data_IF_380259820102
#
_entry.id   IF_380259820102
#
_cell.length_a   1.000
_cell.length_b   1.000
_cell.length_c   1.000
_cell.angle_alpha   90.00
_cell.angle_beta   90.00
_cell.angle_gamma   90.00
#
_symmetry.space_group_name_H-M   'P 1'
#
loop_
_entity.id
_entity.type
_entity.pdbx_description
1 polymer ?
#
# COMPACT_ATOMS: atom_id res chain seq x y z
N UNK A 1 42.88 -5.32 -7.70
CA UNK A 1 42.19 -5.43 -6.79
C UNK A 1 41.06 -6.02 -6.63
N UNK A 2 40.69 -7.11 -6.82
CA UNK A 2 39.46 -7.79 -7.44
C UNK A 2 38.64 -7.95 -6.01
N UNK A 3 37.56 -6.76 -6.22
CA UNK A 3 36.40 -7.14 -4.65
C UNK A 3 35.78 -8.34 -4.51
N UNK A 4 35.86 -8.90 -3.11
CA UNK A 4 35.80 -10.49 -3.29
C UNK A 4 33.80 -10.28 -3.49
N UNK A 5 33.75 -11.59 -4.42
CA UNK A 5 32.20 -11.55 -4.83
C UNK A 5 31.20 -11.70 -3.41
N UNK A 6 30.17 -10.74 -3.92
CA UNK A 6 29.23 -10.23 -2.76
C UNK A 6 28.38 -11.79 -2.48
N UNK A 7 28.22 -12.37 -1.38
CA UNK A 7 27.67 -13.67 -1.09
C UNK A 7 25.86 -12.91 -1.43
N UNK A 8 25.74 -14.41 -2.28
CA UNK A 8 23.89 -13.77 -2.57
C UNK A 8 22.99 -14.41 -0.94
N UNK A 9 22.05 -12.85 -0.77
CA UNK A 9 21.64 -13.07 0.76
C UNK A 9 20.90 -14.18 0.83
N UNK A 10 20.31 -14.94 -0.78
CA UNK A 10 19.17 -16.07 -0.58
C UNK A 10 20.20 -16.96 -1.61
N UNK A 11 19.93 -18.19 -0.96
CA UNK A 11 20.75 -19.38 -1.62
C UNK A 11 19.79 -20.17 -2.45
N UNK A 12 18.24 -19.56 -2.44
CA UNK A 12 17.52 -20.49 -3.69
C UNK A 12 16.25 -19.90 -3.56
N UNK A 13 15.41 -19.75 -5.12
CA UNK A 13 14.55 -19.06 -4.63
C UNK A 13 12.73 -19.70 -3.64
N UNK A 14 12.93 -20.63 -3.75
CA UNK A 14 12.26 -21.45 -2.25
C UNK A 14 12.85 -20.78 -0.96
N UNK A 15 13.74 -20.15 -0.44
CA UNK A 15 14.05 -19.56 0.21
C UNK A 15 13.69 -17.89 0.09
N UNK A 16 13.71 -17.06 -0.92
CA UNK A 16 13.04 -15.91 -0.89
C UNK A 16 11.34 -15.76 -1.14
N UNK A 17 10.79 -17.04 -1.44
CA UNK A 17 9.05 -17.58 -1.60
C UNK A 17 8.68 -18.09 -0.86
N UNK A 18 9.61 -18.11 0.94
CA UNK A 18 9.72 -18.19 1.92
C UNK A 18 8.41 -17.57 3.01
N UNK A 19 6.72 -18.07 2.99
CA UNK A 19 5.80 -17.34 3.33
C UNK A 19 5.69 -17.52 4.91
N UNK A 20 5.74 -16.61 5.50
CA UNK A 20 5.59 -16.50 7.14
C UNK A 20 4.52 -16.14 7.38
N UNK A 21 3.67 -16.97 8.03
CA UNK A 21 2.21 -17.00 8.23
C UNK A 21 1.40 -15.46 8.90
N UNK A 22 2.37 -15.12 10.00
CA UNK A 22 1.79 -13.81 11.05
C UNK A 22 2.32 -12.45 10.25
N UNK A 23 3.51 -12.34 9.51
CA UNK A 23 3.23 -10.91 8.90
C UNK A 23 2.50 -10.79 7.49
N UNK A 24 2.00 -11.99 6.50
CA UNK A 24 1.39 -12.25 5.78
C UNK A 24 -0.38 -12.07 5.90
N UNK A 25 -0.60 -12.46 7.36
CA UNK A 25 -1.79 -12.29 7.85
C UNK A 25 -2.24 -11.04 8.23
N UNK A 26 -1.59 -10.10 8.33
CA UNK A 26 -1.22 -8.36 8.81
C UNK A 26 -1.53 -7.95 7.29
N UNK A 27 -0.44 -8.42 6.13
CA UNK A 27 -0.74 -7.74 5.01
C UNK A 27 -1.68 -8.24 4.55
N UNK A 28 -2.70 -9.24 4.77
CA UNK A 28 -3.83 -9.88 3.78
C UNK A 28 -4.99 -8.92 4.80
N UNK A 29 -4.91 -8.44 5.88
CA UNK A 29 -5.67 -7.69 6.63
C UNK A 29 -5.39 -6.67 5.83
N UNK A 30 -4.60 -6.02 5.45
CA UNK A 30 -4.39 -4.48 5.37
C UNK A 30 -4.78 -4.49 3.58
N UNK A 31 -5.20 -5.23 2.79
CA UNK A 31 -5.57 -5.60 1.53
C UNK A 31 -7.13 -6.04 1.93
N UNK A 32 -7.28 -6.67 2.67
CA UNK A 32 -9.13 -6.76 2.81
C UNK A 32 -9.74 -5.81 3.33
N UNK A 33 -9.39 -4.46 4.45
CA UNK A 33 -9.32 -3.05 4.30
C UNK A 33 -9.80 -2.40 3.52
N UNK A 34 -8.42 -2.12 2.46
CA UNK A 34 -8.77 -1.14 0.83
C UNK A 34 -9.83 -2.30 0.37
N UNK A 35 -10.08 -3.15 0.60
CA UNK A 35 -11.13 -3.94 -0.47
C UNK A 35 -12.71 -3.54 0.21
N UNK A 36 -12.67 -3.93 1.44
CA UNK A 36 -13.80 -2.95 2.16
C UNK A 36 -14.06 -1.67 1.92
N UNK A 37 -13.33 -0.75 1.98
CA UNK A 37 -12.97 0.44 1.76
C UNK A 37 -13.75 0.77 0.31
N UNK A 38 -13.24 0.11 -0.48
CA UNK A 38 -13.65 0.44 -2.17
C UNK A 38 -15.67 -0.38 -1.98
N UNK A 39 -15.58 -1.71 -1.34
CA UNK A 39 -17.19 -1.93 -1.81
C UNK A 39 -18.43 -0.99 -0.74
N UNK A 40 -17.36 -0.23 0.37
CA UNK A 40 -18.54 0.59 1.24
C UNK A 40 -18.54 1.92 0.41
N UNK A 41 -17.25 2.31 -0.62
CA UNK A 41 -17.74 3.12 -1.55
C UNK A 41 -18.68 3.32 -2.56
N UNK A 42 -18.91 2.02 -3.47
CA UNK A 42 -19.52 1.41 -4.23
C UNK A 42 -21.29 1.39 -3.79
N UNK A 43 -21.42 1.00 -2.65
CA UNK A 43 -22.59 0.99 -1.92
C UNK A 43 -22.96 2.06 -1.36
N UNK A 44 -22.27 3.38 -0.98
CA UNK A 44 -22.54 4.91 -0.83
C UNK A 44 -22.99 5.62 -1.93
N UNK A 45 -22.83 5.02 -3.45
CA UNK A 45 -23.31 4.98 -4.88
C UNK A 45 -24.25 4.69 -4.71
N UNK A 46 -24.93 3.21 -4.97
CA UNK A 46 -25.83 2.67 -4.60
C UNK A 46 -26.89 2.99 -4.07
N UNK A 47 -26.68 3.61 -2.40
CA UNK A 47 -27.48 3.98 -1.37
C UNK A 47 -27.63 5.49 -1.42
N UNK A 48 -27.52 6.30 -2.59
CA UNK A 48 -27.44 7.64 -2.84
C UNK A 48 -29.03 8.43 -2.92
N UNK A 49 -29.79 7.72 -2.91
CA UNK A 49 -31.16 8.29 -2.45
C UNK A 49 -31.47 8.26 -0.97
N UNK A 50 -30.91 8.37 -0.19
CA UNK A 50 -30.38 8.55 1.39
C UNK A 50 -29.22 9.23 1.85
N UNK A 51 -29.15 10.58 1.72
CA UNK A 51 -27.94 11.59 2.01
C UNK A 51 -27.17 10.64 3.44
N UNK A 52 -28.21 10.80 4.53
CA UNK A 52 -27.96 9.79 5.83
C UNK A 52 -27.17 8.45 5.73
N UNK A 53 -27.87 7.53 4.70
CA UNK A 53 -27.12 6.45 4.58
C UNK A 53 -25.79 6.44 3.46
N UNK A 54 -25.78 7.07 2.48
CA UNK A 54 -24.43 7.27 1.37
C UNK A 54 -23.07 7.94 2.67
N UNK A 55 -23.71 8.67 4.20
CA UNK A 55 -22.65 9.30 4.58
C UNK A 55 -21.97 8.23 5.32
N UNK A 56 -22.44 7.62 6.11
CA UNK A 56 -22.78 6.36 6.81
C UNK A 56 -21.29 5.23 6.16
N UNK A 57 -21.60 5.17 4.81
CA UNK A 57 -20.10 4.15 3.89
C UNK A 57 -19.69 4.81 3.86
N UNK A 58 -19.05 6.09 3.44
CA UNK A 58 -17.98 6.55 3.54
C UNK A 58 -17.62 6.80 4.43
N UNK A 59 -17.54 7.48 5.65
CA UNK A 59 -17.68 6.73 7.34
C UNK A 59 -16.53 5.13 7.17
N UNK A 60 -17.39 4.44 7.14
CA UNK A 60 -17.19 3.22 7.29
C UNK A 60 -15.50 3.20 6.45
N UNK A 61 -15.70 3.48 5.07
CA UNK A 61 -14.69 3.69 4.16
C UNK A 61 -13.50 4.32 4.78
N UNK A 62 -13.41 5.32 4.74
CA UNK A 62 -12.17 6.01 5.63
C UNK A 62 -11.74 5.32 6.97
N UNK A 63 -12.80 4.74 8.11
CA UNK A 63 -12.28 3.89 9.11
C UNK A 63 -11.49 3.19 8.70
N UNK A 64 -11.51 1.65 7.60
CA UNK A 64 -10.91 0.97 6.78
C UNK A 64 -9.79 1.28 6.43
N UNK A 65 -9.62 2.11 5.97
CA UNK A 65 -8.49 2.66 5.56
C UNK A 65 -7.60 2.62 6.13
N UNK A 66 -7.95 3.34 7.54
CA UNK A 66 -7.21 3.99 8.58
C UNK A 66 -6.72 2.40 9.82
N UNK A 67 -7.83 2.26 9.15
CA UNK A 67 -7.06 0.34 10.20
C UNK A 67 -6.48 -0.09 9.22
N UNK A 68 -6.17 -0.45 7.77
CA UNK A 68 -5.40 -0.60 6.75
C UNK A 68 -4.23 -0.01 7.36
N UNK A 69 -4.11 1.27 7.57
CA UNK A 69 -3.05 1.81 8.56
C UNK A 69 -2.22 1.53 9.23
N UNK A 70 -2.98 1.13 10.15
CA UNK A 70 -2.96 0.45 11.60
C UNK A 70 -2.17 -0.66 11.56
N UNK A 71 -2.50 -2.15 10.34
CA UNK A 71 -1.88 -3.30 10.26
C UNK A 71 -0.91 -3.22 9.34
N UNK A 72 -0.60 -1.97 8.10
CA UNK A 72 0.43 -1.79 7.47
C UNK A 72 1.62 -1.45 8.70
N UNK A 73 1.37 -0.95 9.17
CA UNK A 73 2.22 -0.84 10.51
C UNK A 73 2.60 -1.43 11.57
N UNK A 74 1.52 -2.87 12.16
CA UNK A 74 1.83 -4.02 12.91
C UNK A 74 2.47 -4.69 11.87
N UNK A 75 2.73 -5.06 10.57
CA UNK A 75 2.82 -5.99 9.68
C UNK A 75 4.36 -5.88 9.77
N UNK A 76 5.05 -4.52 9.49
CA UNK A 76 6.20 -3.99 9.37
C UNK A 76 7.03 -3.74 10.52
N UNK A 77 6.55 -3.54 12.02
CA UNK A 77 7.26 -3.90 13.16
C UNK A 77 7.39 -5.41 13.63
N UNK A 78 6.20 -6.26 13.35
CA UNK A 78 5.86 -7.67 13.43
C UNK A 78 7.20 -8.37 12.53
N UNK A 79 7.38 -7.85 11.65
CA UNK A 79 8.25 -8.49 10.55
C UNK A 79 9.97 -8.02 10.92
N UNK A 80 10.30 -7.01 11.24
CA UNK A 80 11.23 -6.40 11.98
C UNK A 80 11.40 -7.35 13.38
N UNK A 81 10.56 -7.12 14.04
CA UNK A 81 10.53 -7.76 15.74
C UNK A 81 11.50 -9.04 15.63
N UNK A 82 10.01 -9.94 14.50
CA UNK A 82 10.59 -11.47 14.24
C UNK A 82 11.96 -11.98 13.30
N UNK A 83 12.42 -11.15 13.39
CA UNK A 83 13.79 -11.53 11.91
C UNK A 83 13.38 -12.28 10.71
N UNK A 84 12.03 -12.01 10.50
CA UNK A 84 11.38 -12.82 9.54
C UNK A 84 10.83 -12.42 8.52
N UNK A 85 11.48 -11.54 7.56
CA UNK A 85 11.54 -11.08 6.49
C UNK A 85 11.62 -11.29 5.78
N UNK A 86 10.65 -12.02 4.40
CA UNK A 86 11.13 -12.47 3.02
C UNK A 86 10.73 -11.60 1.98
N UNK A 87 11.56 -11.60 0.73
CA UNK A 87 10.72 -11.23 -0.40
C UNK A 87 9.67 -11.00 -0.78
N UNK A 88 8.94 -12.45 -0.31
CA UNK A 88 7.72 -12.73 -1.02
C UNK A 88 6.65 -11.36 -0.01
N UNK A 89 7.00 -11.52 1.32
CA UNK A 89 6.66 -10.36 2.17
C UNK A 89 6.43 -9.33 1.50
N UNK A 90 7.91 -8.96 1.47
CA UNK A 90 7.68 -7.08 1.00
C UNK A 90 7.06 -6.85 -0.40
N UNK A 91 7.19 -7.85 -1.34
CA UNK A 91 6.79 -7.80 -2.39
C UNK A 91 4.85 -7.20 -2.36
N UNK A 92 4.65 -8.94 -1.14
CA UNK A 92 3.27 -8.71 -0.96
C UNK A 92 2.41 -7.60 -0.37
N UNK A 93 3.31 -7.18 0.36
CA UNK A 93 3.26 -5.88 0.80
C UNK A 93 2.68 -4.62 0.64
N UNK A 94 3.58 -4.46 -0.40
CA UNK A 94 3.50 -3.50 -1.72
C UNK A 94 2.26 -3.45 -2.57
N UNK A 95 1.86 -4.68 -2.71
CA UNK A 95 0.33 -4.94 -3.70
C UNK A 95 -0.70 -4.36 -2.62
N UNK A 96 -0.82 -4.75 -1.44
CA UNK A 96 -1.98 -4.45 -0.16
C UNK A 96 -1.83 -3.06 -0.18
N UNK A 97 -0.54 -2.39 -0.15
CA UNK A 97 -0.66 -0.58 0.30
C UNK A 97 -0.98 -0.20 -1.00
N UNK A 98 -0.85 -0.55 -2.66
CA UNK A 98 -1.29 -0.24 -3.59
C UNK A 98 -3.00 -0.01 -3.58
N UNK A 99 -3.15 -1.18 -3.28
CA UNK A 99 -5.07 -1.25 -3.11
C UNK A 99 -5.40 -0.62 -2.14
N UNK A 100 -4.78 -0.30 -0.86
CA UNK A 100 -5.50 0.53 0.28
C UNK A 100 -4.97 1.76 0.45
N UNK A 101 -4.10 2.20 -0.08
CA UNK A 101 -3.62 3.86 0.03
C UNK A 101 -3.91 4.46 -1.70
N UNK A 102 -3.64 3.41 -2.56
CA UNK A 102 -3.66 3.64 -4.08
C UNK A 102 -4.89 3.39 -4.46
N UNK A 103 -5.60 2.75 -4.64
CA UNK A 103 -6.58 1.90 -5.43
C UNK A 103 -8.03 2.69 -4.49
N UNK A 104 -8.63 2.27 -2.95
CA UNK A 104 -9.16 2.87 -2.46
C UNK A 104 -9.64 4.64 -2.24
N UNK A 105 -8.17 5.59 -1.62
CA UNK A 105 -8.65 6.35 -1.83
C UNK A 105 -8.86 7.39 -3.06
N UNK A 106 -8.36 6.71 -4.44
CA UNK A 106 -8.32 6.90 -5.93
C UNK A 106 -10.05 6.75 -5.87
N UNK A 107 -10.84 5.71 -5.62
CA UNK A 107 -12.13 5.55 -6.43
C UNK A 107 -13.14 6.43 -5.17
N UNK A 108 -12.61 6.30 -3.98
CA UNK A 108 -13.22 7.27 -2.61
C UNK A 108 -13.50 8.81 -3.49
N UNK A 109 -12.69 9.44 -4.16
CA UNK A 109 -12.41 10.70 -4.83
C UNK A 109 -13.44 11.03 -5.69
N UNK A 110 -13.35 9.43 -6.50
CA UNK A 110 -14.03 9.72 -7.92
C UNK A 110 -15.52 9.60 -8.00
N UNK A 111 -15.76 8.33 -6.25
CA UNK A 111 -17.42 8.23 -6.22
C UNK A 111 -17.82 9.70 -5.26
N UNK A 112 -17.18 10.26 -4.46
CA UNK A 112 -17.52 12.38 -4.28
C UNK A 112 -17.58 12.71 -4.85
N UNK A 113 -17.04 13.36 -6.00
CA UNK A 113 -16.80 14.13 -6.79
C UNK A 113 -17.42 13.89 -8.64
N UNK A 114 -18.17 12.34 -8.80
CA UNK A 114 -18.76 12.56 -9.81
C UNK A 114 -20.33 12.11 -9.40
N UNK A 115 -21.21 13.51 -9.05
CA UNK A 115 -22.53 13.50 -9.06
C UNK A 115 -23.82 13.50 -10.30
N UNK A 116 -24.55 12.61 -10.30
CA UNK A 116 -25.71 12.12 -10.85
C UNK A 116 -25.47 13.23 -12.75
N UNK A 117 -25.62 14.57 -12.03
CA UNK A 117 -25.45 15.85 -13.00
C UNK A 117 -24.25 16.24 -13.41
N UNK A 118 -23.17 15.17 -13.20
CA UNK A 118 -21.57 15.72 -13.79
C UNK A 118 -21.43 16.12 -15.46
N UNK A 119 -21.53 16.62 -15.97
CA UNK A 119 -21.18 17.13 -17.11
C UNK A 119 -19.99 15.68 -17.73
N UNK A 120 -19.89 14.94 -18.49
CA UNK A 120 -18.89 14.33 -19.36
C UNK A 120 -17.52 14.58 -19.23
N UNK A 121 -17.39 15.85 -19.32
CA UNK A 121 -16.28 16.60 -19.12
C UNK A 121 -15.38 15.95 -17.66
N UNK A 122 -16.06 16.64 -16.73
CA UNK A 122 -16.03 16.46 -15.19
C UNK A 122 -15.58 15.16 -14.81
N UNK A 123 -16.51 13.78 -15.93
CA UNK A 123 -16.14 12.73 -15.37
C UNK A 123 -15.03 12.38 -15.67
N UNK A 124 -14.42 12.36 -17.08
CA UNK A 124 -13.22 11.98 -17.53
C UNK A 124 -12.11 13.04 -16.76
N UNK A 125 -12.15 13.98 -16.42
CA UNK A 125 -11.19 14.69 -15.78
C UNK A 125 -10.64 14.32 -14.50
N UNK A 126 -12.01 13.85 -13.96
CA UNK A 126 -11.77 12.94 -12.61
C UNK A 126 -11.43 11.65 -12.60
N UNK A 127 -11.65 11.17 -13.14
CA UNK A 127 -10.80 9.28 -13.69
C UNK A 127 -9.67 9.67 -14.04
N UNK A 128 -9.05 11.10 -14.59
CA UNK A 128 -8.01 11.00 -15.22
C UNK A 128 -6.98 11.32 -13.80
N UNK A 129 -7.61 12.11 -13.24
CA UNK A 129 -6.69 12.57 -12.16
C UNK A 129 -6.82 11.42 -10.89
N UNK A 130 -7.88 10.76 -10.90
CA UNK A 130 -7.58 9.44 -9.88
C UNK A 130 -6.42 8.73 -10.16
N UNK A 131 -6.73 8.08 -11.71
CA UNK A 131 -5.43 7.57 -12.51
C UNK A 131 -4.26 7.92 -12.02
N UNK A 132 -4.04 9.15 -12.22
CA UNK A 132 -2.31 9.76 -11.90
C UNK A 132 -2.04 9.76 -10.57
N UNK A 133 -3.24 10.09 -9.70
CA UNK A 133 -2.92 9.83 -8.00
C UNK A 133 -2.00 8.22 -7.87
N UNK A 134 -3.59 7.32 -8.62
CA UNK A 134 -2.80 5.97 -8.25
C UNK A 134 -1.59 5.42 -9.04
N UNK A 135 -1.09 6.30 -10.51
CA UNK A 135 0.21 5.59 -11.27
C UNK A 135 0.96 6.53 -9.72
N UNK A 136 1.09 8.07 -9.62
CA UNK A 136 1.87 8.47 -8.33
C UNK A 136 2.17 7.59 -7.68
N UNK A 137 1.28 7.05 -6.53
CA UNK A 137 1.59 6.20 -5.63
C UNK A 137 1.99 4.83 -5.95
N UNK A 138 1.90 3.65 -6.99
CA UNK A 138 2.30 3.04 -7.03
C UNK A 138 3.69 2.94 -7.38
N UNK A 139 4.49 3.82 -8.43
CA UNK A 139 5.76 4.67 -8.55
C UNK A 139 6.34 5.12 -7.64
N UNK A 140 5.88 5.74 -6.14
CA UNK A 140 6.42 5.52 -5.24
C UNK A 140 6.82 4.38 -4.60
N UNK A 141 6.03 3.72 -4.57
CA UNK A 141 5.98 2.00 -3.77
C UNK A 141 7.38 1.03 -4.54
N UNK A 142 7.03 1.33 -6.08
CA UNK A 142 8.15 0.99 -6.76
C UNK A 142 9.10 0.70 -6.84
N UNK A 143 9.63 2.37 -6.62
CA UNK A 143 10.65 3.42 -6.14
C UNK A 143 11.51 2.57 -4.44
N UNK A 144 10.48 2.60 -3.86
CA UNK A 144 10.55 2.29 -2.19
C UNK A 144 10.78 0.80 -2.60
N UNK A 145 10.81 -0.73 -3.09
CA UNK A 145 11.17 -1.57 -2.86
C UNK A 145 12.22 -1.76 -4.00
N UNK A 146 12.91 -1.01 -4.59
CA UNK A 146 14.01 -1.07 -5.64
C UNK A 146 14.93 -0.75 -4.51
N UNK A 147 14.72 0.85 -3.92
CA UNK A 147 15.84 1.05 -2.86
C UNK A 147 15.45 0.47 -1.20
N UNK A 148 14.72 -0.75 -1.48
CA UNK A 148 14.49 -1.58 -0.17
C UNK A 148 15.06 -3.15 -0.52
N UNK A 149 15.80 -3.55 -1.47
CA UNK A 149 16.26 -4.80 -2.21
C UNK A 149 17.05 -5.29 -1.87
N UNK A 150 17.20 -6.13 -1.54
CA UNK A 150 18.07 -6.53 -1.11
C UNK A 150 19.27 -6.96 -2.45
N UNK A 151 18.52 -7.35 -3.52
CA UNK A 151 20.21 -7.34 -4.76
C UNK A 151 20.58 -6.11 -4.70
N UNK A 152 20.57 -5.52 -4.24
CA UNK A 152 21.16 -3.96 -4.78
C UNK A 152 22.75 -3.50 -3.86
N UNK A 153 23.75 -4.21 -4.62
CA UNK A 153 24.47 -3.84 -3.87
C UNK A 153 24.97 -2.76 -2.77
N UNK A 154 25.14 -2.51 -1.68
CA UNK A 154 25.42 -1.37 -0.81
C UNK A 154 24.03 -0.74 0.28
N UNK A 155 23.23 -1.72 0.21
CA UNK A 155 21.84 -1.94 0.78
C UNK A 155 21.89 -2.60 2.25
N UNK A 156 23.28 -3.41 2.98
CA UNK A 156 22.82 -4.23 4.20
C UNK A 156 23.23 -3.00 5.10
N UNK A 157 23.53 -1.92 4.98
CA UNK A 157 23.38 -1.28 5.81
C UNK A 157 21.84 -0.28 6.05
N UNK A 158 21.12 -0.35 5.00
CA UNK A 158 20.25 0.57 4.67
C UNK A 158 18.76 -0.19 5.43
N UNK A 159 18.91 -1.30 5.22
CA UNK A 159 18.10 -2.54 6.13
C UNK A 159 18.07 -2.84 7.81
N UNK A 160 19.43 -2.15 7.70
CA UNK A 160 20.04 -2.31 9.15
C UNK A 160 19.63 -1.06 10.06
N UNK A 161 18.72 0.15 9.54
CA UNK A 161 18.31 1.58 10.64
C UNK A 161 19.48 2.42 10.18
N UNK A 162 20.24 2.52 9.32
CA UNK A 162 21.18 3.52 9.13
C UNK A 162 21.14 4.74 8.61
N UNK A 163 20.65 5.10 7.00
CA UNK A 163 20.38 5.93 6.65
C UNK A 163 19.31 6.20 5.93
N UNK A 164 18.30 6.78 5.83
CA UNK A 164 17.32 7.35 5.62
C UNK A 164 17.50 8.19 3.95
N UNK A 165 17.41 7.61 2.92
CA UNK A 165 17.05 8.89 1.88
C UNK A 165 16.38 8.11 0.93
N UNK A 166 14.93 8.67 1.08
CA UNK A 166 14.29 8.87 0.43
C UNK A 166 13.35 10.57 0.72
N UNK A 167 12.69 11.28 -0.11
CA UNK A 167 12.15 12.36 0.38
C UNK A 167 10.91 12.14 1.77
N UNK A 168 11.18 12.96 2.96
CA UNK A 168 10.78 12.69 3.87
C UNK A 168 8.89 12.82 3.91
N UNK A 169 8.68 11.49 3.65
CA UNK A 169 6.85 12.16 3.94
C UNK A 169 6.80 11.98 5.52
N UNK A 170 6.30 13.00 6.20
CA UNK A 170 6.51 13.29 7.96
C UNK A 170 5.97 12.12 9.05
N UNK A 171 5.59 10.81 8.75
CA UNK A 171 5.03 10.06 9.41
C UNK A 171 5.59 9.09 10.12
N UNK A 172 6.71 8.60 8.98
CA UNK A 172 7.13 7.19 9.02
C UNK A 172 8.78 7.12 9.91
N UNK A 173 8.98 7.97 10.65
CA UNK A 173 10.21 8.37 11.63
C UNK A 173 9.47 7.95 12.89
N UNK A 174 9.56 6.85 13.41
CA UNK A 174 8.91 5.97 14.50
C UNK A 174 8.85 4.26 14.70
#
# INVERSE_FOLDING_TARGET
MTTPPVKPQYSSPEEAARIYLLPNLFTAGNMLCGFLAIKNCIEARFTSLNPEGSAVHYKMAVGFILFACICDLFDGRVARATKRESLFGAEFDSIADTVSFGVAPALMACFLVIKPEATDNVQLVTWLLAFIYLLCAGVRLARFNVLTNPLVPGNEKRAAGGDFVGLPSPAAAG
#
